data_IF_329783495777
#
_entry.id   IF_329783495777
#
_cell.length_a   1.000
_cell.length_b   1.000
_cell.length_c   1.000
_cell.angle_alpha   90.00
_cell.angle_beta   90.00
_cell.angle_gamma   90.00
#
_symmetry.space_group_name_H-M   'P 1'
#
loop_
_entity.id
_entity.type
_entity.pdbx_description
1 polymer ?
#
# COMPACT_ATOMS: atom_id res chain seq x y z
N UNK A 1 20.26 5.61 7.19
CA UNK A 1 21.70 4.54 7.32
C UNK A 1 22.51 4.20 5.57
N UNK A 2 21.77 4.23 5.04
CA UNK A 2 21.97 3.80 3.20
C UNK A 2 23.00 5.02 2.98
N UNK A 3 22.71 6.36 3.01
CA UNK A 3 23.26 7.34 2.90
C UNK A 3 25.01 7.12 3.74
N UNK A 4 24.49 7.44 4.69
CA UNK A 4 26.02 6.69 5.85
C UNK A 4 27.06 5.85 5.56
N UNK A 5 26.50 4.88 4.97
CA UNK A 5 26.96 3.56 4.41
C UNK A 5 27.70 4.62 3.45
N UNK A 6 27.26 4.66 2.17
CA UNK A 6 27.68 5.39 1.00
C UNK A 6 29.19 6.22 1.33
N UNK A 7 28.78 7.15 2.14
CA UNK A 7 29.29 8.55 2.12
C UNK A 7 30.85 8.09 3.01
N UNK A 8 30.84 7.16 4.25
CA UNK A 8 31.67 6.71 4.62
C UNK A 8 32.75 5.97 3.84
N UNK A 9 32.13 4.87 3.05
CA UNK A 9 33.27 4.38 1.88
C UNK A 9 33.45 5.10 0.58
N UNK A 10 33.14 6.58 0.77
CA UNK A 10 33.81 7.27 -0.40
C UNK A 10 34.54 8.32 0.81
N UNK A 11 35.05 8.11 1.96
CA UNK A 11 36.23 8.44 2.49
C UNK A 11 35.54 9.73 3.60
N UNK A 12 34.36 10.37 3.62
CA UNK A 12 34.22 10.96 4.26
C UNK A 12 33.64 10.85 5.61
N UNK A 13 33.80 11.55 6.79
CA UNK A 13 33.41 11.31 8.31
C UNK A 13 32.16 11.47 7.79
N UNK A 14 30.94 10.78 8.88
CA UNK A 14 30.08 10.86 8.68
C UNK A 14 29.38 10.55 10.53
N UNK A 15 28.71 11.23 10.52
CA UNK A 15 27.85 11.18 11.92
C UNK A 15 26.64 10.59 11.59
N UNK A 16 25.60 9.71 12.21
CA UNK A 16 24.50 9.54 12.38
C UNK A 16 24.20 10.24 13.57
N UNK A 17 22.65 10.90 13.41
CA UNK A 17 22.00 11.39 14.91
C UNK A 17 20.48 10.91 14.97
N UNK A 18 20.48 10.01 15.96
CA UNK A 18 19.14 9.55 16.42
C UNK A 18 18.71 9.89 17.65
N UNK A 19 16.89 10.05 17.59
CA UNK A 19 16.21 10.71 18.89
C UNK A 19 16.10 9.70 19.81
N UNK A 20 15.61 8.41 19.31
CA UNK A 20 15.18 7.37 20.43
C UNK A 20 16.29 6.56 20.68
N UNK A 21 16.25 6.49 22.08
CA UNK A 21 17.35 5.28 22.41
C UNK A 21 17.55 3.78 22.18
N UNK A 22 17.09 3.68 20.51
CA UNK A 22 17.17 2.42 19.63
C UNK A 22 17.54 2.97 18.59
N UNK A 23 17.78 1.62 17.41
CA UNK A 23 17.97 2.33 15.97
C UNK A 23 16.90 1.21 15.23
N UNK A 24 16.37 1.40 14.08
CA UNK A 24 15.75 0.76 13.55
C UNK A 24 14.41 1.77 13.01
N UNK A 25 14.03 2.69 13.75
CA UNK A 25 13.18 3.69 12.68
C UNK A 25 11.90 3.02 13.36
N UNK A 26 11.26 2.91 11.80
CA UNK A 26 9.68 2.14 11.71
C UNK A 26 10.18 1.08 11.63
N UNK A 27 10.91 0.46 11.65
CA UNK A 27 11.18 -0.97 12.15
C UNK A 27 11.09 -1.58 13.50
N UNK A 28 10.52 -2.00 13.99
CA UNK A 28 10.52 -2.73 15.10
C UNK A 28 10.17 -4.15 15.50
N UNK A 29 11.01 -5.05 15.78
CA UNK A 29 10.70 -6.27 16.57
C UNK A 29 10.51 -6.36 17.92
N UNK A 30 9.08 -6.97 18.50
CA UNK A 30 8.87 -7.07 19.94
C UNK A 30 9.02 -8.09 20.06
N UNK A 31 9.54 -8.49 20.97
CA UNK A 31 9.85 -10.17 21.70
C UNK A 31 8.73 -10.30 22.59
N UNK A 32 8.55 -11.86 21.58
CA UNK A 32 6.87 -12.32 22.30
C UNK A 32 7.70 -13.73 23.64
N UNK A 33 6.70 -14.13 24.32
CA UNK A 33 6.90 -15.09 25.46
C UNK A 33 7.47 -16.30 24.20
N UNK A 34 8.45 -17.17 24.59
CA UNK A 34 8.64 -18.37 24.01
C UNK A 34 9.56 -18.19 22.90
N UNK A 35 10.36 -16.93 23.18
CA UNK A 35 11.20 -17.03 21.64
C UNK A 35 10.80 -16.46 20.64
N UNK A 36 9.73 -16.37 20.34
CA UNK A 36 8.84 -15.80 19.58
C UNK A 36 8.99 -14.17 19.25
N UNK A 37 8.63 -13.48 18.55
CA UNK A 37 8.75 -12.08 17.81
C UNK A 37 7.64 -11.64 17.17
N UNK A 38 6.78 -10.70 17.23
CA UNK A 38 6.63 -9.44 16.44
C UNK A 38 6.54 -8.55 15.74
N UNK A 39 6.24 -8.28 14.55
CA UNK A 39 6.89 -6.90 13.99
C UNK A 39 5.91 -5.57 14.37
N UNK A 40 6.03 -4.92 14.81
CA UNK A 40 5.37 -3.41 14.99
C UNK A 40 5.51 -2.35 14.17
N UNK A 41 6.49 -2.65 13.29
CA UNK A 41 6.76 -1.99 12.28
C UNK A 41 6.54 -2.40 11.19
N UNK A 42 7.59 -1.86 9.90
CA UNK A 42 7.61 -2.89 8.54
C UNK A 42 8.10 -3.79 8.63
N UNK A 43 7.13 -5.23 8.18
CA UNK A 43 7.11 -6.64 8.69
C UNK A 43 7.48 -6.91 7.18
N UNK A 44 7.38 -6.57 6.15
CA UNK A 44 7.39 -7.17 4.89
C UNK A 44 8.07 -6.65 3.87
N UNK A 45 8.53 -7.06 2.59
CA UNK A 45 8.87 -5.99 1.68
C UNK A 45 8.46 -7.16 0.33
N UNK A 46 8.60 -6.68 -1.17
CA UNK A 46 8.67 -7.30 -2.34
C UNK A 46 9.17 -7.56 -3.01
N UNK A 47 9.69 -8.28 -3.93
CA UNK A 47 10.66 -8.79 -4.90
C UNK A 47 10.74 -7.94 -6.20
N UNK A 48 10.16 -7.00 -6.12
CA UNK A 48 10.51 -5.44 -6.96
C UNK A 48 11.32 -4.72 -6.00
N UNK A 49 11.59 -4.68 -4.87
CA UNK A 49 12.38 -3.80 -3.97
C UNK A 49 13.89 -3.95 -4.32
N UNK A 50 14.56 -3.74 -5.26
CA UNK A 50 15.76 -4.45 -5.67
C UNK A 50 17.28 -3.56 -4.81
N UNK A 51 16.83 -2.09 -3.99
CA UNK A 51 17.58 -1.58 -3.01
C UNK A 51 17.19 -2.36 -1.87
N UNK A 52 16.65 -2.81 -1.12
CA UNK A 52 15.88 -3.86 -0.17
C UNK A 52 16.60 -5.09 -0.52
N UNK A 53 16.72 -5.76 -1.30
CA UNK A 53 17.01 -6.93 -1.77
C UNK A 53 18.71 -7.01 -1.16
N UNK A 54 19.25 -5.84 -2.17
CA UNK A 54 20.64 -5.84 -2.05
C UNK A 54 21.23 -5.43 -0.66
N UNK A 55 20.60 -5.03 0.26
CA UNK A 55 20.46 -5.30 1.59
C UNK A 55 21.08 -6.72 2.21
N UNK A 56 19.69 -6.91 1.78
CA UNK A 56 19.05 -8.34 2.72
C UNK A 56 20.62 -9.47 2.45
N UNK A 57 20.74 -9.51 0.88
CA UNK A 57 21.82 -10.37 0.28
C UNK A 57 23.09 -10.22 1.28
N UNK A 58 24.05 -8.98 1.18
CA UNK A 58 24.73 -8.16 1.83
C UNK A 58 25.06 -8.28 2.91
N UNK A 59 23.92 -8.42 3.75
CA UNK A 59 24.09 -8.69 5.03
C UNK A 59 23.49 -10.40 5.41
N UNK A 60 23.71 -10.92 4.44
CA UNK A 60 23.35 -12.87 4.51
C UNK A 60 21.83 -13.16 4.99
N UNK A 61 20.55 -12.04 5.28
CA UNK A 61 19.30 -12.30 6.15
C UNK A 61 18.48 -13.26 5.44
N UNK A 62 18.11 -13.93 6.32
CA UNK A 62 16.73 -15.22 6.12
C UNK A 62 15.52 -14.35 5.25
N UNK A 63 15.11 -14.68 4.52
CA UNK A 63 14.17 -14.60 3.88
C UNK A 63 13.16 -15.55 4.39
N UNK A 64 11.76 -14.96 4.71
CA UNK A 64 10.43 -16.06 4.77
C UNK A 64 9.48 -15.50 3.88
N UNK A 65 9.49 -16.56 3.21
CA UNK A 65 7.75 -16.58 2.29
C UNK A 65 6.57 -16.34 3.11
N UNK A 66 5.66 -15.44 2.83
CA UNK A 66 4.58 -14.53 4.07
C UNK A 66 3.75 -15.53 2.59
N UNK A 67 2.37 -16.15 3.28
CA UNK A 67 1.43 -16.83 2.43
C UNK A 67 -0.03 -16.15 3.37
N UNK A 68 -0.13 -14.82 2.36
CA UNK A 68 -1.27 -13.97 2.94
C UNK A 68 -2.76 -14.28 3.49
N UNK A 69 -2.67 -15.83 2.40
CA UNK A 69 -4.29 -16.41 2.96
C UNK A 69 -4.97 -15.51 1.62
N UNK A 70 -6.30 -15.87 1.55
CA UNK A 70 -7.59 -15.24 0.99
C UNK A 70 -7.89 -13.90 2.01
N UNK A 71 -7.94 -12.70 1.51
CA UNK A 71 -8.43 -11.37 3.32
C UNK A 71 -10.04 -11.54 2.96
N UNK A 72 -9.75 -11.72 4.56
CA UNK A 72 -11.13 -11.70 5.34
C UNK A 72 -11.97 -10.69 5.53
N UNK A 73 -12.42 -9.94 5.65
CA UNK A 73 -13.07 -8.52 5.93
C UNK A 73 -14.11 -8.76 6.64
N UNK A 74 -14.36 -8.34 7.72
CA UNK A 74 -15.47 -7.73 8.74
C UNK A 74 -15.78 -6.23 8.72
N UNK A 75 -17.37 -6.58 8.74
CA UNK A 75 -18.04 -4.64 8.84
C UNK A 75 -19.34 -5.24 9.72
N UNK A 76 -19.52 -4.79 10.51
CA UNK A 76 -20.79 -4.24 11.58
C UNK A 76 -21.39 -5.91 11.57
N UNK A 77 -20.04 -6.50 12.38
CA UNK A 77 -20.33 -7.96 13.04
C UNK A 77 -20.54 -9.06 12.02
N UNK A 78 -20.58 -8.33 10.57
CA UNK A 78 -20.69 -9.71 9.69
C UNK A 78 -19.32 -9.80 9.04
N UNK A 79 -18.97 -11.11 8.07
CA UNK A 79 -17.61 -11.61 8.09
C UNK A 79 -17.89 -11.99 6.34
N UNK A 80 -17.09 -11.42 5.25
CA UNK A 80 -17.05 -12.66 4.39
C UNK A 80 -16.05 -12.26 4.02
N UNK A 81 -15.93 -13.39 2.97
CA UNK A 81 -13.99 -13.71 2.50
C UNK A 81 -14.27 -13.11 1.03
N UNK A 82 -13.00 -12.98 0.40
CA UNK A 82 -12.58 -12.57 -1.11
C UNK A 82 -13.42 -13.16 -2.18
N UNK A 83 -13.06 -14.64 -1.85
CA UNK A 83 -13.92 -15.73 -2.73
C UNK A 83 -15.39 -15.36 -2.97
N UNK A 84 -15.96 -14.88 -1.91
CA UNK A 84 -17.70 -15.33 -2.20
C UNK A 84 -18.29 -13.78 -2.17
N UNK A 85 -17.57 -12.84 -3.48
CA UNK A 85 -18.40 -11.20 -3.43
C UNK A 85 -19.80 -11.42 -3.63
N UNK A 86 -20.21 -12.49 -3.74
CA UNK A 86 -21.49 -12.08 -3.96
C UNK A 86 -22.13 -11.86 -2.65
N UNK A 87 -21.67 -11.99 -1.57
CA UNK A 87 -22.67 -12.13 -0.68
C UNK A 87 -22.07 -10.88 0.18
N UNK A 88 -21.59 -10.14 -0.06
CA UNK A 88 -21.11 -8.82 0.89
C UNK A 88 -22.37 -8.12 1.60
N UNK A 89 -21.80 -7.93 2.83
CA UNK A 89 -22.75 -7.39 3.50
C UNK A 89 -22.76 -5.61 3.15
N UNK A 90 -22.24 -5.68 2.14
CA UNK A 90 -22.20 -3.77 1.68
C UNK A 90 -23.44 -3.36 0.99
N UNK A 91 -23.10 -2.63 0.92
CA UNK A 91 -24.54 -1.94 -0.71
C UNK A 91 -24.18 -1.63 -1.51
N UNK A 92 -23.42 -2.44 -2.13
CA UNK A 92 -22.56 -1.98 -3.40
C UNK A 92 -23.38 -2.32 -4.54
N UNK A 93 -22.87 -1.45 -5.94
CA UNK A 93 -23.74 -1.57 -6.87
C UNK A 93 -23.87 -3.05 -7.56
N UNK A 94 -25.10 -3.19 -8.39
CA UNK A 94 -24.52 -4.51 -9.07
C UNK A 94 -23.33 -5.20 -9.93
N UNK A 95 -22.82 -3.76 -10.61
CA UNK A 95 -21.23 -4.03 -11.08
C UNK A 95 -20.26 -4.03 -10.20
N UNK A 96 -20.42 -4.05 -9.22
CA UNK A 96 -19.33 -4.17 -7.91
C UNK A 96 -19.18 -5.58 -7.24
N UNK A 97 -20.26 -6.19 -7.47
CA UNK A 97 -20.51 -7.37 -6.84
C UNK A 97 -20.03 -8.42 -7.94
N UNK A 98 -19.44 -9.93 -7.33
CA UNK A 98 -18.58 -10.79 -7.97
C UNK A 98 -17.00 -10.65 -8.64
N UNK A 99 -16.81 -9.06 -7.90
CA UNK A 99 -15.32 -8.77 -8.54
C UNK A 99 -14.60 -8.64 -7.13
N UNK A 100 -13.38 -8.78 -7.12
CA UNK A 100 -12.36 -8.48 -6.27
C UNK A 100 -12.10 -6.60 -6.07
N UNK A 101 -11.70 -6.29 -4.90
CA UNK A 101 -11.39 -4.84 -4.83
C UNK A 101 -10.67 -4.39 -5.28
N UNK A 102 -9.72 -4.95 -5.65
CA UNK A 102 -8.42 -4.69 -6.43
C UNK A 102 -9.35 -4.64 -7.92
N UNK A 103 -9.54 -5.25 -8.32
CA UNK A 103 -10.30 -5.65 -10.19
C UNK A 103 -11.32 -4.61 -9.91
N UNK A 104 -12.33 -4.05 -9.25
CA UNK A 104 -13.01 -2.82 -9.21
C UNK A 104 -11.95 -1.83 -8.74
N UNK A 105 -11.12 -1.31 -8.35
CA UNK A 105 -10.81 -0.26 -8.13
C UNK A 105 -9.91 -0.38 -9.36
N UNK A 106 -9.23 -0.85 -9.84
CA UNK A 106 -8.30 -0.94 -11.59
C UNK A 106 -9.52 -0.25 -12.45
N UNK A 107 -10.74 -1.33 -12.37
CA UNK A 107 -11.85 -0.55 -13.18
C UNK A 107 -12.35 1.30 -13.13
N UNK A 108 -12.50 1.52 -12.01
CA UNK A 108 -12.60 3.06 -11.92
C UNK A 108 -11.82 4.16 -11.89
N UNK A 109 -9.77 3.53 -12.01
CA UNK A 109 -8.79 3.67 -12.35
C UNK A 109 -8.82 4.04 -13.97
N UNK A 110 -9.21 2.93 -14.21
CA UNK A 110 -9.66 2.94 -15.73
C UNK A 110 -10.36 3.59 -16.57
N UNK A 111 -11.75 3.77 -16.07
CA UNK A 111 -12.67 5.15 -16.25
C UNK A 111 -12.16 6.32 -16.04
N UNK A 112 -11.50 7.15 -15.29
CA UNK A 112 -10.69 7.76 -14.73
C UNK A 112 -8.70 8.18 -15.91
N UNK A 113 -9.07 7.22 -17.11
CA UNK A 113 -7.94 7.08 -17.58
C UNK A 113 -6.42 6.97 -16.99
N UNK A 114 -6.23 5.99 -15.95
CA UNK A 114 -5.50 6.21 -14.75
C UNK A 114 -5.24 4.52 -14.91
N UNK A 115 -5.08 4.08 -16.34
CA UNK A 115 -4.34 2.74 -16.17
C UNK A 115 -2.94 2.68 -15.87
N UNK A 116 -2.25 1.28 -15.51
CA UNK A 116 -0.87 1.17 -15.10
C UNK A 116 -0.15 1.68 -16.08
N UNK A 117 -0.43 1.73 -17.36
CA UNK A 117 0.75 2.04 -18.27
C UNK A 117 0.72 3.58 -18.46
N UNK A 118 0.04 4.61 -17.96
CA UNK A 118 -0.66 5.61 -17.92
C UNK A 118 0.58 6.02 -16.50
N UNK A 119 0.28 5.29 -15.71
CA UNK A 119 0.41 5.80 -14.35
C UNK A 119 2.20 5.34 -13.80
N UNK A 120 2.59 4.44 -14.81
CA UNK A 120 3.88 3.89 -14.47
C UNK A 120 5.32 4.39 -15.95
N UNK A 121 4.01 5.54 -16.88
CA UNK A 121 4.92 6.44 -18.17
C UNK A 121 5.83 7.33 -17.09
N UNK A 122 7.17 7.51 -17.51
CA UNK A 122 8.12 8.40 -17.27
C UNK A 122 7.32 9.92 -17.02
N UNK A 123 6.38 10.36 -17.73
CA UNK A 123 6.01 11.52 -17.59
C UNK A 123 4.91 12.52 -16.89
N UNK A 124 4.38 11.06 -15.65
CA UNK A 124 3.08 11.10 -15.53
C UNK A 124 3.42 11.11 -13.73
N UNK A 125 2.58 12.31 -13.10
CA UNK A 125 1.90 12.82 -13.70
C UNK A 125 2.33 14.21 -14.35
N UNK A 126 1.45 14.47 -15.62
CA UNK A 126 1.90 15.37 -16.55
C UNK A 126 0.70 16.55 -15.97
N UNK A 127 1.03 17.51 -16.58
CA UNK A 127 0.65 18.76 -15.90
C UNK A 127 -1.38 18.96 -15.81
N UNK A 128 -1.65 18.01 -17.12
CA UNK A 128 -3.30 18.57 -17.04
C UNK A 128 -3.71 17.08 -16.15
N UNK A 129 -3.05 15.79 -15.59
CA UNK A 129 -3.47 14.91 -14.80
C UNK A 129 -3.25 15.63 -13.16
N UNK A 130 -2.28 16.42 -13.23
CA UNK A 130 -1.63 16.84 -11.86
C UNK A 130 -2.98 17.53 -11.16
N UNK A 131 -3.50 19.12 -12.27
CA UNK A 131 -4.08 19.93 -12.39
C UNK A 131 -5.65 19.00 -11.96
N UNK A 132 -6.00 18.07 -12.59
CA UNK A 132 -6.84 17.36 -12.21
C UNK A 132 -7.06 16.98 -10.78
N UNK A 133 -6.31 16.41 -10.52
CA UNK A 133 -6.33 15.22 -9.03
C UNK A 133 -5.49 15.78 -8.22
N UNK A 134 -4.40 16.57 -8.50
CA UNK A 134 -3.76 16.78 -6.84
C UNK A 134 -4.81 17.80 -5.93
N UNK A 135 -5.78 18.07 -5.90
CA UNK A 135 -6.84 18.63 -4.47
C UNK A 135 -7.64 17.88 -4.34
N UNK A 136 -7.58 16.33 -4.94
CA UNK A 136 -8.97 15.60 -5.26
C UNK A 136 -8.08 14.48 -4.33
N UNK A 137 -8.90 13.48 -3.27
CA UNK A 137 -8.85 12.40 -2.83
C UNK A 137 -8.99 11.22 -3.54
N UNK A 138 -8.39 9.84 -3.21
CA UNK A 138 -8.62 8.44 -4.31
C UNK A 138 -10.37 8.67 -4.18
N UNK A 139 -11.03 8.57 -2.77
CA UNK A 139 -12.61 8.62 -2.94
C UNK A 139 -13.41 9.42 -3.34
N UNK A 140 -13.08 10.55 -3.27
CA UNK A 140 -13.88 12.05 -4.55
C UNK A 140 -13.69 11.51 -5.85
N UNK A 141 -12.50 11.19 -6.42
CA UNK A 141 -11.72 10.51 -7.93
C UNK A 141 -12.88 9.85 -8.05
N UNK A 142 -12.75 8.48 -6.89
CA UNK A 142 -13.98 7.30 -6.98
C UNK A 142 -15.44 7.89 -7.35
N UNK A 143 -15.73 8.49 -6.59
CA UNK A 143 -17.32 9.28 -6.62
C UNK A 143 -17.25 9.59 -8.14
N UNK A 144 -16.51 10.47 -8.76
CA UNK A 144 -16.60 11.33 -9.75
C UNK A 144 -17.36 10.41 -11.07
N UNK A 145 -16.92 8.52 -10.75
CA UNK A 145 -17.03 7.82 -11.60
C UNK A 145 -18.12 7.17 -11.68
N UNK A 146 -18.61 7.24 -10.56
CA UNK A 146 -19.99 6.21 -10.11
C UNK A 146 -20.00 5.42 -9.08
N UNK A 147 -18.32 5.14 -8.57
CA UNK A 147 -18.02 4.28 -7.17
C UNK A 147 -19.09 4.59 -6.24
N UNK A 148 -19.79 3.48 -5.83
CA UNK A 148 -20.39 3.57 -4.41
C UNK A 148 -20.11 4.09 -3.31
N UNK A 149 -20.45 4.30 -2.37
CA UNK A 149 -20.58 4.75 -0.97
C UNK A 149 -20.15 3.60 -0.10
N UNK A 150 -20.74 2.25 -0.44
CA UNK A 150 -20.20 0.98 -0.21
C UNK A 150 -19.15 0.84 -0.86
N UNK A 151 -18.58 0.74 -1.37
CA UNK A 151 -17.47 0.90 -2.33
C UNK A 151 -16.19 1.61 -1.18
N UNK A 152 -16.06 2.47 -1.75
CA UNK A 152 -15.19 3.01 -0.81
C UNK A 152 -15.42 3.03 0.29
N UNK A 153 -16.01 2.71 1.28
CA UNK A 153 -16.11 1.92 2.26
C UNK A 153 -15.21 0.68 2.82
N UNK A 154 -15.07 -0.37 1.39
CA UNK A 154 -14.89 -1.52 1.86
C UNK A 154 -13.25 -1.27 1.06
N UNK A 155 -13.30 -0.36 0.53
CA UNK A 155 -11.63 0.16 -0.10
C UNK A 155 -10.49 0.96 1.45
N UNK A 156 -11.62 1.37 2.43
CA UNK A 156 -10.44 1.55 3.39
C UNK A 156 -10.67 0.11 4.33
N UNK A 157 -11.52 -0.23 3.82
CA UNK A 157 -11.31 -1.76 5.18
C UNK A 157 -10.32 -2.64 4.84
N UNK A 158 -9.90 -2.42 2.57
CA UNK A 158 -9.18 -3.23 2.29
C UNK A 158 -7.56 -2.47 2.77
N UNK A 159 -7.45 -1.23 2.83
CA UNK A 159 -6.22 -0.61 2.29
C UNK A 159 -5.65 -0.46 3.89
N UNK A 160 -7.23 -0.39 4.71
CA UNK A 160 -6.53 -0.20 6.34
C UNK A 160 -5.53 -0.40 6.88
N UNK A 161 -4.25 -1.17 6.16
CA UNK A 161 -3.14 -1.97 7.09
C UNK A 161 -2.29 -0.58 7.19
N UNK A 162 -2.12 0.61 6.64
CA UNK A 162 -1.22 1.27 7.02
C UNK A 162 -1.51 2.94 6.55
N UNK A 163 -3.26 3.36 6.69
CA UNK A 163 -3.48 4.66 6.56
C UNK A 163 -4.75 4.12 7.34
N UNK A 164 -5.52 5.45 7.88
CA UNK A 164 -6.98 5.65 8.59
C UNK A 164 -8.23 5.14 7.98
N UNK A 165 -7.84 5.66 6.76
CA UNK A 165 -8.82 5.47 5.49
C UNK A 165 -8.35 6.12 4.08
N UNK A 166 -8.45 4.92 3.22
CA UNK A 166 -8.08 5.14 2.45
C UNK A 166 -8.51 5.81 1.13
N UNK A 167 -9.72 5.82 1.65
CA UNK A 167 -10.00 7.13 0.40
C UNK A 167 -10.50 8.54 0.52
N UNK A 168 -9.39 8.99 1.59
CA UNK A 168 -9.06 10.34 2.30
C UNK A 168 -7.34 10.27 1.98
N UNK A 169 -6.44 9.60 0.83
CA UNK A 169 -5.45 9.90 0.73
C UNK A 169 -5.77 10.78 -0.69
N UNK A 170 -4.63 11.80 -0.62
CA UNK A 170 -4.46 11.94 -1.97
C UNK A 170 -4.12 11.26 -3.50
N UNK A 171 -5.11 11.51 -4.72
CA UNK A 171 -5.09 10.53 -5.59
C UNK A 171 -3.66 10.55 -5.96
N UNK A 172 -2.89 11.22 -6.43
CA UNK A 172 -1.25 10.93 -6.94
C UNK A 172 -0.71 10.11 -5.96
N UNK A 173 -0.11 11.08 -5.32
CA UNK A 173 0.18 9.85 -3.98
C UNK A 173 -0.15 8.03 -4.07
N UNK A 174 -1.47 8.28 -3.62
CA UNK A 174 -2.02 6.68 -3.70
C UNK A 174 -1.66 5.90 -4.87
N UNK A 175 -2.09 6.31 -6.20
CA UNK A 175 -1.69 5.89 -7.52
C UNK A 175 -0.07 5.53 -7.67
N UNK A 176 0.46 6.58 -7.33
CA UNK A 176 2.24 5.97 -7.25
C UNK A 176 2.26 4.96 -6.17
N UNK A 177 1.77 4.39 -5.11
CA UNK A 177 2.46 3.70 -4.29
C UNK A 177 1.62 2.80 -4.88
N UNK A 178 -0.02 2.41 -5.53
CA UNK A 178 -0.91 1.20 -6.26
C UNK A 178 -0.23 0.60 -7.08
N UNK A 179 0.25 1.55 -7.80
CA UNK A 179 0.75 0.82 -9.12
C UNK A 179 2.50 0.57 -9.35
N UNK A 180 2.80 1.60 -8.31
CA UNK A 180 4.73 1.23 -8.22
C UNK A 180 5.19 -0.13 -7.26
N UNK A 181 3.90 -0.67 -6.43
CA UNK A 181 4.60 -2.29 -5.92
C UNK A 181 3.96 -3.31 -6.77
N UNK A 182 3.48 -3.54 -7.95
CA UNK A 182 3.39 -4.48 -9.06
C UNK A 182 4.53 -5.23 -9.46
#
# INVERSE_FOLDING_TARGET
LTAALALHRAGHSVRVIEYHDRVGGRLLSIPLKGGQFSEAGGGHFRSNMPYTLKYIQHFKLLLLSLNDGLPRYLYDGKSAESASLANWPYDLHPEERNVTVSSMLNYYLYLNGLDTDTVLSANWPDAATRKRLDNLSIGEMLKQVGASNAFIQLLDAHGGTFTSSSSAIPTIPDLAYHFGDQ
#
